data_IF_138802268687
#
_entry.id   IF_138802268687
#
_cell.length_a   1.000
_cell.length_b   1.000
_cell.length_c   1.000
_cell.angle_alpha   90.00
_cell.angle_beta   90.00
_cell.angle_gamma   90.00
#
_symmetry.space_group_name_H-M   'P 1'
#
loop_
_entity.id
_entity.type
_entity.pdbx_description
1 polymer ?
#
# COMPACT_ATOMS: atom_id res chain seq x y z
N UNK A 1 7.60 10.27 -3.63
CA UNK A 1 6.28 10.42 -3.50
C UNK A 1 5.88 8.77 -4.16
N UNK A 2 5.24 8.15 -3.31
CA UNK A 2 4.81 6.55 -3.88
C UNK A 2 3.97 7.11 -4.35
N UNK A 3 2.69 5.45 -5.06
CA UNK A 3 1.87 5.55 -5.91
C UNK A 3 0.62 5.63 -4.74
N UNK A 4 -0.50 6.39 -4.61
CA UNK A 4 -1.83 6.16 -3.96
C UNK A 4 -2.77 5.75 -5.17
N UNK A 5 -3.54 4.57 -4.36
CA UNK A 5 -5.19 4.85 -5.08
C UNK A 5 -6.29 5.26 -4.42
N UNK A 6 -6.14 6.48 -4.16
CA UNK A 6 -7.55 7.05 -2.80
C UNK A 6 -9.06 6.27 -2.86
N UNK A 7 -9.18 6.02 -3.87
CA UNK A 7 -10.74 5.64 -4.18
C UNK A 7 -10.88 4.38 -3.37
N UNK A 8 -9.84 3.37 -3.44
CA UNK A 8 -9.65 2.54 -2.46
C UNK A 8 -8.60 2.51 -1.21
N UNK A 9 -8.40 3.60 -0.84
CA UNK A 9 -7.18 4.09 0.51
C UNK A 9 -6.32 2.96 0.66
N UNK A 10 -5.91 2.83 -1.12
CA UNK A 10 -4.27 2.23 -0.77
C UNK A 10 -2.97 2.88 -0.87
N UNK A 11 -2.33 3.20 0.03
CA UNK A 11 -1.14 3.45 -0.21
C UNK A 11 0.54 1.93 -1.03
N UNK A 12 1.05 2.67 -1.87
CA UNK A 12 1.86 1.91 -2.17
C UNK A 12 3.44 2.26 -1.85
N UNK A 13 4.26 1.09 -1.37
CA UNK A 13 5.66 1.47 -0.99
C UNK A 13 6.80 0.27 -1.57
N UNK A 14 7.94 1.47 -2.69
CA UNK A 14 8.50 0.29 -2.96
C UNK A 14 9.86 0.34 -2.01
N UNK A 15 9.92 -0.59 -1.43
CA UNK A 15 10.67 -0.74 -0.08
C UNK A 15 12.23 -1.46 -0.57
N UNK A 16 13.84 -0.34 -0.39
CA UNK A 16 14.96 -0.69 -0.56
C UNK A 16 15.37 -2.09 1.04
N UNK A 17 16.31 -2.28 1.00
CA UNK A 17 17.12 -3.05 1.66
C UNK A 17 16.80 -2.13 3.38
N UNK A 18 17.00 -1.21 3.33
CA UNK A 18 16.96 0.30 4.42
C UNK A 18 15.85 -0.05 5.08
N UNK A 19 14.69 -0.06 4.47
CA UNK A 19 13.78 -0.71 5.61
C UNK A 19 13.40 -1.97 6.54
N UNK A 20 14.55 -2.78 6.22
CA UNK A 20 14.90 -4.02 6.59
C UNK A 20 15.87 -3.88 7.82
N UNK A 21 16.90 -3.16 7.48
CA UNK A 21 18.29 -2.84 7.98
C UNK A 21 18.50 -1.96 8.94
N UNK A 22 17.82 -0.48 8.63
CA UNK A 22 18.11 0.32 9.14
C UNK A 22 16.95 0.86 10.41
N UNK A 23 17.41 0.55 11.89
CA UNK A 23 16.53 0.30 13.02
C UNK A 23 15.70 2.21 12.62
N UNK A 24 15.92 3.32 12.29
CA UNK A 24 15.52 4.37 12.56
C UNK A 24 14.53 4.34 11.35
N UNK A 25 14.33 3.81 9.69
CA UNK A 25 13.62 3.44 9.33
C UNK A 25 12.54 2.67 9.44
N UNK A 26 13.02 1.43 9.83
CA UNK A 26 11.79 0.75 10.79
C UNK A 26 11.19 1.59 11.59
N UNK A 27 11.42 2.05 12.58
CA UNK A 27 10.69 3.07 13.59
C UNK A 27 10.09 3.97 12.92
N UNK A 28 10.15 4.90 11.94
CA UNK A 28 9.36 5.46 11.00
C UNK A 28 8.19 4.79 9.95
N UNK A 29 8.63 3.43 9.40
CA UNK A 29 7.81 2.73 8.97
C UNK A 29 6.35 2.68 9.95
N UNK A 30 6.73 2.06 10.88
CA UNK A 30 5.60 1.61 11.85
C UNK A 30 4.67 3.12 12.30
N UNK A 31 5.48 3.87 12.47
CA UNK A 31 4.93 5.25 12.79
C UNK A 31 3.91 5.65 11.64
N UNK A 32 4.69 5.55 10.18
CA UNK A 32 3.60 5.79 8.92
C UNK A 32 2.46 4.49 8.73
N UNK A 33 2.52 3.25 9.23
CA UNK A 33 1.72 2.68 8.83
C UNK A 33 0.01 3.07 10.05
N UNK A 34 0.77 3.49 11.44
CA UNK A 34 -0.31 3.59 12.24
C UNK A 34 -0.83 5.38 12.36
N UNK A 35 -0.25 5.82 11.62
CA UNK A 35 -0.83 7.73 10.85
C UNK A 35 -1.46 7.21 9.47
N UNK A 36 -1.29 6.33 8.44
CA UNK A 36 -2.32 5.74 7.65
C UNK A 36 -3.75 5.29 7.71
N UNK A 37 -3.23 4.56 8.93
CA UNK A 37 -4.48 3.32 9.46
C UNK A 37 -5.62 4.36 9.77
N UNK A 38 -5.17 5.53 10.99
CA UNK A 38 -6.12 6.21 10.81
C UNK A 38 -6.86 6.78 9.83
N UNK A 39 -6.34 7.19 9.13
CA UNK A 39 -7.09 7.73 7.94
C UNK A 39 -7.45 7.24 7.26
N UNK A 40 -8.04 5.57 7.44
CA UNK A 40 -8.52 4.41 6.80
C UNK A 40 -7.70 4.55 5.67
N UNK A 41 -6.51 4.42 5.50
CA UNK A 41 -5.63 3.78 4.10
C UNK A 41 -4.24 2.77 5.01
N UNK A 42 -4.89 1.99 4.15
CA UNK A 42 -3.63 0.59 4.51
C UNK A 42 -2.95 0.85 3.51
N UNK A 43 -1.53 0.47 3.84
CA UNK A 43 0.07 0.65 3.02
C UNK A 43 0.52 -1.13 2.33
N UNK A 44 0.48 -0.75 0.97
CA UNK A 44 1.20 -2.07 0.76
C UNK A 44 3.08 -2.03 0.50
N UNK A 45 3.56 -2.47 1.52
CA UNK A 45 4.72 -2.62 0.80
C UNK A 45 5.55 -3.76 0.53
N UNK A 46 6.19 -3.50 -0.84
CA UNK A 46 6.65 -4.05 -2.19
C UNK A 46 8.09 -4.02 -2.13
N UNK A 47 8.74 -5.27 -1.74
CA UNK A 47 10.20 -4.94 -2.33
C UNK A 47 10.35 -4.67 -3.79
N UNK A 48 11.49 -4.26 -3.94
CA UNK A 48 12.53 -3.49 -4.77
C UNK A 48 12.33 -4.11 -5.86
N UNK A 49 12.99 -5.67 -5.28
CA UNK A 49 13.57 -7.00 -5.76
C UNK A 49 12.18 -7.37 -6.52
N UNK A 50 10.74 -7.28 -5.78
CA UNK A 50 9.59 -8.16 -6.21
C UNK A 50 9.36 -7.53 -7.68
N UNK A 51 9.27 -5.91 -7.30
CA UNK A 51 8.88 -5.00 -8.82
C UNK A 51 9.74 -5.30 -9.81
N UNK A 52 10.99 -5.51 -9.61
CA UNK A 52 11.51 -5.94 -10.86
C UNK A 52 11.64 -6.81 -11.73
N UNK A 53 10.92 -8.07 -10.77
CA UNK A 53 10.68 -9.45 -11.28
C UNK A 53 9.24 -10.43 -11.74
N UNK A 54 8.19 -8.97 -11.34
CA UNK A 54 6.82 -9.07 -10.62
C UNK A 54 5.83 -8.23 -11.30
N UNK A 55 6.29 -6.98 -12.17
CA UNK A 55 5.90 -5.62 -12.17
C UNK A 55 4.60 -5.63 -12.60
N UNK A 56 4.03 -7.01 -13.94
CA UNK A 56 2.63 -6.82 -14.74
C UNK A 56 2.01 -7.85 -13.15
N UNK A 57 2.32 -8.63 -13.09
CA UNK A 57 1.79 -9.49 -12.10
C UNK A 57 0.98 -8.64 -10.60
N UNK A 58 2.09 -8.03 -9.98
CA UNK A 58 1.72 -7.05 -8.83
C UNK A 58 0.79 -5.70 -9.48
N UNK A 59 1.08 -5.32 -10.58
CA UNK A 59 0.14 -3.68 -11.35
C UNK A 59 -1.03 -4.70 -11.32
N UNK A 60 -1.80 -6.04 -11.75
CA UNK A 60 -2.87 -6.49 -12.48
C UNK A 60 -3.53 -7.24 -10.83
N UNK A 61 -2.72 -7.48 -9.99
CA UNK A 61 -3.31 -7.66 -8.42
C UNK A 61 -3.52 -6.75 -7.66
N UNK A 62 -3.13 -5.73 -7.84
CA UNK A 62 -3.51 -4.31 -6.87
C UNK A 62 -4.21 -3.82 -7.63
N UNK A 63 -4.37 -3.65 -8.97
CA UNK A 63 -5.66 -3.16 -9.96
C UNK A 63 -7.22 -4.22 -9.20
N UNK A 64 -6.68 -5.40 -9.36
CA UNK A 64 -8.16 -5.74 -8.82
C UNK A 64 -8.32 -6.07 -7.50
N UNK A 65 -7.65 -5.39 -6.62
CA UNK A 65 -7.50 -5.74 -4.95
C UNK A 65 -8.39 -4.29 -4.60
N UNK A 66 -7.85 -3.32 -5.51
CA UNK A 66 -8.55 -2.14 -5.42
C UNK A 66 -9.68 -1.79 -5.79
N UNK A 67 -10.78 -2.52 -7.37
CA UNK A 67 -11.48 -2.63 -7.42
C UNK A 67 -12.80 -3.24 -6.33
N UNK A 68 -12.24 -4.15 -5.84
CA UNK A 68 -13.22 -5.21 -4.69
C UNK A 68 -13.04 -4.05 -3.47
N UNK A 69 -12.06 -3.23 -3.13
CA UNK A 69 -12.36 -2.50 -1.99
C UNK A 69 -12.75 -0.70 -1.91
N UNK A 70 -12.98 -0.90 -3.76
CA UNK A 70 -14.13 0.34 -3.71
C UNK A 70 -14.94 0.21 -3.56
N UNK A 71 -16.05 -0.90 -4.24
CA UNK A 71 -17.03 -1.57 -4.35
C UNK A 71 -17.41 -1.94 -2.78
N UNK A 72 -16.56 -2.44 -1.71
CA UNK A 72 -17.26 -2.73 -0.43
C UNK A 72 -17.35 -0.84 0.21
N UNK A 73 -16.44 0.06 -0.08
CA UNK A 73 -16.84 1.20 0.84
C UNK A 73 -17.93 2.17 0.12
N UNK A 74 -18.45 1.57 -1.43
CA UNK A 74 -19.33 2.43 -2.19
C UNK A 74 -20.71 1.86 -1.70
N UNK A 75 -21.21 0.37 -1.09
CA UNK A 75 -21.79 0.09 -0.54
C UNK A 75 -22.09 0.34 1.02
N UNK A 76 -21.41 0.17 1.71
CA UNK A 76 -21.45 1.25 2.88
C UNK A 76 -21.68 2.73 2.89
N UNK A 77 -21.30 3.12 1.96
CA UNK A 77 -22.07 4.89 1.86
C UNK A 77 -23.54 4.64 1.07
N UNK A 78 -24.02 3.89 0.70
CA UNK A 78 -25.57 3.87 0.25
C UNK A 78 -26.31 2.68 1.08
N UNK A 79 -25.91 2.97 2.32
CA UNK A 79 -26.67 2.40 3.45
C UNK A 79 -26.64 3.18 4.92
#
# INVERSE_FOLDING_TARGET
>A
MDPTIPKAKINIEIDGIQHLIDPKQIIRDLARGYYSSKLGYDTMHTPNEMIRRHLDDIASALTEAAKERERIFHIHLTH
#
